data_IF_733805379702
#
_entry.id   IF_733805379702
#
_cell.length_a   1.000
_cell.length_b   1.000
_cell.length_c   1.000
_cell.angle_alpha   90.00
_cell.angle_beta   90.00
_cell.angle_gamma   90.00
#
_symmetry.space_group_name_H-M   'P 1'
#
loop_
_entity.id
_entity.type
_entity.pdbx_description
1 polymer ?
#
# COMPACT_ATOMS: atom_id res chain seq x y z
N UNK A 1 -36.02 17.74 -22.10
CA UNK A 1 -35.24 16.47 -21.88
C UNK A 1 -34.04 17.02 -21.90
N UNK A 2 -33.07 18.04 -22.38
CA UNK A 2 -31.86 18.25 -21.69
C UNK A 2 -31.59 18.71 -20.45
N UNK A 3 -32.09 18.79 -19.69
CA UNK A 3 -32.28 19.20 -18.02
C UNK A 3 -31.99 18.47 -17.37
N UNK A 4 -33.08 16.95 -17.64
CA UNK A 4 -32.89 15.57 -17.20
C UNK A 4 -32.09 14.85 -17.01
N UNK A 5 -31.01 14.54 -18.38
CA UNK A 5 -29.62 14.41 -19.34
C UNK A 5 -28.55 14.69 -18.45
N UNK A 6 -28.61 16.24 -18.44
CA UNK A 6 -27.61 16.83 -17.73
C UNK A 6 -27.62 16.32 -16.14
N UNK A 7 -28.63 16.44 -15.10
CA UNK A 7 -28.88 16.29 -14.01
C UNK A 7 -28.41 14.30 -13.61
N UNK A 8 -28.49 13.46 -14.77
CA UNK A 8 -28.35 12.06 -14.82
C UNK A 8 -26.90 11.87 -15.12
N UNK A 9 -26.40 12.60 -15.99
CA UNK A 9 -24.80 13.04 -16.02
C UNK A 9 -24.22 13.18 -14.93
N UNK A 10 -24.60 14.84 -14.25
CA UNK A 10 -23.76 15.10 -13.11
C UNK A 10 -24.06 14.51 -12.14
N UNK A 11 -25.15 13.21 -11.80
CA UNK A 11 -25.42 12.28 -10.77
C UNK A 11 -24.43 10.84 -10.45
N UNK A 12 -24.39 10.74 -11.83
CA UNK A 12 -23.17 9.69 -12.52
C UNK A 12 -21.90 9.85 -12.39
N UNK A 13 -21.25 11.08 -12.76
CA UNK A 13 -19.98 11.42 -12.61
C UNK A 13 -19.92 11.64 -11.03
N UNK A 14 -20.28 12.16 -10.43
CA UNK A 14 -20.69 12.19 -8.70
C UNK A 14 -20.41 11.16 -7.82
N UNK A 15 -21.41 9.82 -8.18
CA UNK A 15 -21.13 8.51 -8.15
C UNK A 15 -19.79 7.79 -8.47
N UNK A 16 -19.59 7.80 -9.41
CA UNK A 16 -17.51 7.69 -9.99
C UNK A 16 -16.80 8.10 -9.11
N UNK A 17 -17.54 9.85 -8.91
CA UNK A 17 -15.93 10.56 -8.25
C UNK A 17 -15.78 10.26 -6.89
N UNK A 18 -17.14 9.93 -5.63
CA UNK A 18 -17.01 9.41 -4.89
C UNK A 18 -16.46 8.05 -4.59
N UNK A 19 -16.88 7.35 -5.42
CA UNK A 19 -16.65 5.76 -5.58
C UNK A 19 -14.74 5.43 -5.58
N UNK A 20 -14.30 6.61 -6.50
CA UNK A 20 -12.53 6.64 -6.59
C UNK A 20 -12.14 7.56 -5.11
N UNK A 21 -12.64 8.34 -4.60
CA UNK A 21 -12.42 8.81 -3.18
C UNK A 21 -12.20 7.83 -2.63
N UNK A 22 -13.03 7.09 -2.06
CA UNK A 22 -13.16 5.71 -0.79
C UNK A 22 -12.19 4.51 -1.58
N UNK A 23 -11.95 4.84 -2.99
CA UNK A 23 -11.28 3.60 -3.37
C UNK A 23 -9.75 4.34 -3.02
N UNK A 24 -9.45 5.41 -3.14
CA UNK A 24 -7.99 6.09 -2.72
C UNK A 24 -7.83 6.08 -1.03
N UNK A 25 -8.85 6.44 -0.29
CA UNK A 25 -9.05 6.38 1.40
C UNK A 25 -8.66 4.80 1.52
N UNK A 26 -9.49 4.07 0.84
CA UNK A 26 -9.04 2.57 1.61
C UNK A 26 -7.14 2.41 1.14
N UNK A 27 -6.96 2.66 -0.10
CA UNK A 27 -5.62 2.25 -0.74
C UNK A 27 -4.23 3.15 0.84
N UNK A 28 -5.15 3.94 0.69
CA UNK A 28 -3.96 5.32 1.74
C UNK A 28 -3.67 4.78 3.24
N UNK A 29 -5.02 3.70 3.41
CA UNK A 29 -4.95 3.30 4.90
C UNK A 29 -4.15 2.13 4.84
N UNK A 30 -3.96 1.11 3.81
CA UNK A 30 -3.37 -0.09 3.56
C UNK A 30 -2.26 0.57 3.46
N UNK A 31 -1.78 1.69 2.74
CA UNK A 31 -0.44 1.67 2.78
C UNK A 31 -0.12 2.55 3.82
N UNK A 32 -0.86 3.28 4.79
CA UNK A 32 -0.05 3.69 6.39
C UNK A 32 0.26 2.71 7.20
N UNK A 33 -0.51 1.43 7.23
CA UNK A 33 -0.52 -0.05 8.01
C UNK A 33 0.81 -1.18 7.27
N UNK A 34 1.11 -0.52 5.93
CA UNK A 34 1.91 -0.98 5.43
C UNK A 34 3.47 -0.36 5.62
N UNK A 35 3.54 0.71 5.79
CA UNK A 35 4.46 1.59 6.30
C UNK A 35 5.28 1.15 7.71
N UNK A 36 4.48 0.96 8.16
CA UNK A 36 4.27 0.68 10.03
C UNK A 36 5.02 -0.45 9.89
N UNK A 37 4.47 -1.56 9.08
CA UNK A 37 5.22 -2.89 9.14
C UNK A 37 6.36 -2.84 8.46
N UNK A 38 6.44 -1.76 7.58
CA UNK A 38 8.39 -1.76 7.45
C UNK A 38 9.03 -1.77 7.96
N UNK A 39 8.58 -0.76 9.11
CA UNK A 39 9.51 0.05 10.09
C UNK A 39 10.09 -1.40 11.34
N UNK A 40 9.08 -2.28 11.98
CA UNK A 40 8.97 -3.51 12.14
C UNK A 40 10.03 -4.15 11.77
N UNK A 41 9.72 -4.61 9.97
CA UNK A 41 10.39 -5.73 9.35
C UNK A 41 11.84 -5.18 9.25
N UNK A 42 11.79 -3.78 9.17
CA UNK A 42 13.48 -3.09 9.32
C UNK A 42 14.25 -3.80 10.94
N UNK A 43 13.34 -3.30 11.83
CA UNK A 43 14.27 -3.87 12.82
C UNK A 43 13.68 -5.31 13.01
N UNK A 44 13.38 -6.18 12.53
CA UNK A 44 13.69 -7.74 12.71
C UNK A 44 14.90 -8.18 12.01
N UNK A 45 15.03 -7.51 10.61
CA UNK A 45 16.23 -7.75 9.73
C UNK A 45 17.55 -7.22 10.80
N UNK A 46 17.56 -6.39 11.37
CA UNK A 46 18.71 -5.63 12.34
C UNK A 46 18.74 -6.40 13.25
N UNK A 47 17.82 -6.89 14.57
CA UNK A 47 17.83 -7.67 15.23
C UNK A 47 18.51 -9.25 14.52
N UNK A 48 17.73 -9.80 13.58
CA UNK A 48 18.53 -11.04 13.15
C UNK A 48 20.31 -10.89 12.59
N UNK A 49 20.61 -9.40 12.17
CA UNK A 49 21.99 -9.25 11.80
C UNK A 49 22.75 -9.33 13.22
N UNK A 50 22.22 -9.08 14.85
CA UNK A 50 23.00 -8.72 15.41
C UNK A 50 22.93 -10.29 16.18
N UNK A 51 22.01 -10.54 16.27
CA UNK A 51 21.61 -12.36 16.74
C UNK A 51 22.96 -13.19 15.85
N UNK A 52 23.09 -13.13 14.58
CA UNK A 52 24.30 -13.68 13.90
C UNK A 52 25.33 -13.20 14.42
N UNK A 53 25.60 -12.26 14.09
CA UNK A 53 26.77 -11.69 14.99
C UNK A 53 27.52 -12.17 16.70
N UNK A 54 25.84 -12.69 17.35
CA UNK A 54 26.61 -13.15 18.97
C UNK A 54 26.98 -14.62 18.72
N UNK A 55 26.70 -14.80 17.43
CA UNK A 55 26.63 -16.75 17.03
C UNK A 55 25.33 -17.43 17.61
N UNK A 56 24.36 -16.70 17.98
CA UNK A 56 23.27 -17.46 18.31
C UNK A 56 22.04 -17.91 17.47
N UNK A 57 22.36 -17.55 16.03
CA UNK A 57 21.33 -17.80 14.37
C UNK A 57 22.73 -18.65 13.87
N UNK A 58 22.01 -19.92 13.55
CA UNK A 58 22.50 -20.74 12.33
C UNK A 58 22.59 -19.69 10.97
N UNK A 59 23.54 -20.02 9.69
CA UNK A 59 23.67 -19.61 8.49
C UNK A 59 22.08 -19.65 7.99
N UNK A 60 21.86 -20.49 7.82
CA UNK A 60 21.11 -21.17 7.23
C UNK A 60 19.11 -20.44 7.64
N UNK A 61 18.86 -20.10 8.82
CA UNK A 61 18.06 -19.96 9.20
C UNK A 61 17.87 -18.27 9.45
N UNK A 62 19.14 -17.60 9.36
CA UNK A 62 18.90 -16.23 9.08
C UNK A 62 18.41 -16.06 7.50
N UNK A 63 19.09 -16.47 6.50
CA UNK A 63 18.74 -16.23 5.16
C UNK A 63 17.18 -16.40 4.71
N UNK A 64 16.46 -17.93 5.58
CA UNK A 64 15.14 -17.67 5.36
C UNK A 64 14.21 -16.80 6.23
N UNK A 65 14.97 -16.47 7.28
CA UNK A 65 14.48 -15.12 8.16
C UNK A 65 14.64 -13.60 7.31
N UNK A 66 15.61 -13.24 6.63
CA UNK A 66 16.03 -12.17 5.51
C UNK A 66 14.99 -12.50 4.26
N UNK A 67 15.09 -13.67 4.00
CA UNK A 67 14.20 -13.81 2.57
C UNK A 67 12.20 -13.53 3.22
N UNK A 68 12.49 -13.88 4.58
CA UNK A 68 10.85 -13.78 4.55
C UNK A 68 10.41 -12.37 4.67
N UNK A 69 11.20 -11.32 5.34
CA UNK A 69 11.43 -10.44 5.94
C UNK A 69 11.20 -9.29 4.30
N UNK A 70 12.12 -9.99 3.78
CA UNK A 70 12.65 -9.15 2.28
C UNK A 70 11.00 -9.27 1.53
N UNK A 71 10.14 -10.33 1.35
CA UNK A 71 9.06 -10.50 0.92
C UNK A 71 7.61 -9.85 1.38
N UNK A 72 8.15 -9.65 2.51
CA UNK A 72 6.92 -8.66 3.84
C UNK A 72 7.67 -7.24 3.32
N UNK A 73 8.74 -6.77 2.91
CA UNK A 73 8.86 -5.73 2.35
C UNK A 73 8.49 -5.21 0.95
N UNK A 74 8.32 -6.12 0.04
CA UNK A 74 7.89 -6.08 -1.30
C UNK A 74 5.95 -5.81 -1.63
N UNK A 75 5.69 -6.65 -0.33
CA UNK A 75 4.20 -6.23 -0.17
C UNK A 75 3.94 -4.89 0.24
N UNK A 76 4.68 -4.05 0.86
CA UNK A 76 4.98 -2.43 1.64
C UNK A 76 4.44 -2.23 0.01
N UNK A 77 6.13 -1.93 -0.84
CA UNK A 77 5.98 -1.51 -2.23
C UNK A 77 4.85 -1.89 -3.23
N UNK A 78 3.87 -2.93 -2.86
CA UNK A 78 2.85 -3.19 -4.04
C UNK A 78 1.65 -2.03 -3.37
N UNK A 79 1.50 -1.99 -2.07
CA UNK A 79 0.44 -1.33 -1.27
C UNK A 79 1.16 0.32 -2.15
N UNK A 80 2.17 0.59 -2.22
CA UNK A 80 2.48 1.91 -2.75
C UNK A 80 2.03 2.40 -3.66
N UNK A 81 2.24 1.28 -4.76
CA UNK A 81 1.99 1.27 -6.29
C UNK A 81 0.48 1.63 -6.35
N UNK A 82 -0.47 0.53 -5.45
CA UNK A 82 -1.91 0.53 -5.64
C UNK A 82 -2.45 2.11 -5.18
N UNK A 83 -1.89 3.15 -4.29
CA UNK A 83 -2.17 3.77 -3.59
C UNK A 83 -2.08 4.99 -4.82
N UNK A 84 -0.52 4.87 -5.13
CA UNK A 84 -0.24 5.87 -6.70
C UNK A 84 -1.18 5.81 -7.64
N UNK A 85 -1.73 4.79 -7.80
CA UNK A 85 -2.53 4.32 -8.95
C UNK A 85 -4.13 4.90 -8.73
N UNK A 86 -4.45 4.65 -7.48
CA UNK A 86 -5.94 5.28 -7.24
C UNK A 86 -6.06 6.83 -6.74
N UNK A 87 -4.63 7.45 -6.81
CA UNK A 87 -4.03 8.70 -6.55
C UNK A 87 -4.48 9.67 -7.99
N UNK A 88 -3.83 8.68 -9.00
CA UNK A 88 -3.46 9.16 -10.65
C UNK A 88 -5.49 8.89 -10.96
N UNK A 89 -5.75 8.22 -10.44
CA UNK A 89 -7.62 8.07 -11.15
C UNK A 89 -8.52 8.84 -10.36
N UNK A 90 -8.36 9.11 -9.05
CA UNK A 90 -8.56 9.99 -8.44
C UNK A 90 -9.04 11.50 -9.46
N UNK A 91 -7.73 11.80 -9.01
CA UNK A 91 -7.22 13.00 -9.98
C UNK A 91 -7.44 13.20 -11.76
N UNK A 92 -7.67 12.26 -12.45
CA UNK A 92 -8.03 11.99 -13.87
C UNK A 92 -9.81 12.50 -13.89
N UNK A 93 -10.47 12.23 -12.87
CA UNK A 93 -12.05 12.45 -12.54
C UNK A 93 -12.17 13.46 -12.13
N UNK A 94 -11.26 14.42 -11.66
CA UNK A 94 -11.34 15.48 -11.02
C UNK A 94 -11.14 17.02 -12.11
N UNK A 95 -10.37 16.58 -13.24
CA UNK A 95 -10.15 17.27 -14.87
C UNK A 95 -11.24 16.97 -15.04
#
# INVERSE_FOLDING_TARGET
>A
MAVSIYRQSATSHAKTLLNAYVQWLDAKQRYALAEQQEKIVKQAISLVAERRKAGDLGAVDEQLTVLALSRQLQQTAAAYQQLQSAEAELNALLT
#
